data_IF_501377752674
#
_entry.id   IF_501377752674
#
_cell.length_a   1.000
_cell.length_b   1.000
_cell.length_c   1.000
_cell.angle_alpha   90.00
_cell.angle_beta   90.00
_cell.angle_gamma   90.00
#
_symmetry.space_group_name_H-M   'P 1'
#
loop_
_entity.id
_entity.type
_entity.pdbx_description
1 polymer ?
#
# COMPACT_ATOMS: atom_id res chain seq x y z
N UNK A 1 7.75 -0.86 -10.44
CA UNK A 1 7.25 -0.29 -9.23
C UNK A 1 7.77 0.62 -8.55
N UNK A 2 8.97 1.23 -8.49
CA UNK A 2 9.76 2.29 -8.17
C UNK A 2 9.40 3.54 -8.56
N UNK A 3 8.85 3.17 -9.79
CA UNK A 3 8.11 4.28 -10.88
C UNK A 3 6.69 4.71 -10.32
N UNK A 4 5.96 3.93 -10.02
CA UNK A 4 4.75 3.76 -9.56
C UNK A 4 4.98 4.61 -8.36
N UNK A 5 5.63 4.59 -7.58
CA UNK A 5 5.47 4.69 -5.80
C UNK A 5 6.34 6.23 -6.08
N UNK A 6 7.33 6.64 -7.12
CA UNK A 6 7.47 8.21 -7.63
C UNK A 6 6.42 8.62 -7.97
N UNK A 7 5.78 8.37 -8.74
CA UNK A 7 4.74 9.15 -9.26
C UNK A 7 3.88 9.23 -7.96
N UNK A 8 3.13 8.56 -7.23
CA UNK A 8 2.25 8.47 -6.07
C UNK A 8 2.64 9.85 -4.96
N UNK A 9 4.29 9.83 -4.73
CA UNK A 9 4.93 9.96 -3.94
C UNK A 9 5.08 12.22 -4.29
N UNK A 10 5.25 12.48 -6.11
CA UNK A 10 4.87 13.07 -6.10
C UNK A 10 3.19 14.05 -6.73
N UNK A 11 2.47 13.03 -6.68
CA UNK A 11 0.99 13.19 -6.30
C UNK A 11 0.87 13.94 -5.47
N UNK A 12 1.51 13.36 -4.14
CA UNK A 12 0.91 13.78 -2.56
C UNK A 12 1.95 14.60 -2.10
N UNK A 13 2.77 15.50 -2.68
CA UNK A 13 3.75 16.46 -2.58
C UNK A 13 4.83 16.19 -1.57
N UNK A 14 5.79 16.44 -1.16
CA UNK A 14 6.76 16.22 -0.73
C UNK A 14 6.78 17.16 0.66
N UNK A 15 6.06 17.06 1.01
CA UNK A 15 6.17 17.78 2.67
C UNK A 15 4.70 17.33 3.35
N UNK A 16 4.10 16.30 3.33
CA UNK A 16 3.14 15.48 4.00
C UNK A 16 1.65 16.49 4.07
N UNK A 17 1.76 16.86 2.82
CA UNK A 17 0.84 17.63 2.66
C UNK A 17 -1.04 17.01 2.77
N UNK A 18 -1.29 16.81 4.13
CA UNK A 18 -2.50 16.14 4.33
C UNK A 18 -3.18 15.34 2.93
N UNK A 19 -3.12 13.98 2.73
CA UNK A 19 -3.43 12.62 2.44
C UNK A 19 -5.17 12.70 1.94
N UNK A 20 -5.82 13.34 2.69
CA UNK A 20 -6.83 13.23 2.96
C UNK A 20 -7.45 14.62 1.71
N UNK A 21 -6.76 15.78 1.96
CA UNK A 21 -6.59 17.18 0.65
C UNK A 21 -6.56 15.99 -0.55
N UNK A 22 -5.45 15.65 -0.86
CA UNK A 22 -5.27 15.13 -1.87
C UNK A 22 -6.64 13.98 -2.91
N UNK A 23 -7.05 13.21 -1.48
CA UNK A 23 -8.20 12.28 -1.86
C UNK A 23 -9.83 12.92 -1.68
N UNK A 24 -9.72 14.35 -1.31
CA UNK A 24 -10.79 15.04 -1.57
C UNK A 24 -10.53 15.69 -2.57
N UNK A 25 -9.74 16.15 -3.57
CA UNK A 25 -9.25 16.77 -4.67
C UNK A 25 -9.79 16.05 -5.82
N UNK A 26 -9.44 14.59 -5.43
CA UNK A 26 -9.02 13.42 -6.38
C UNK A 26 -10.80 13.07 -7.22
N UNK A 27 -11.61 13.05 -5.44
CA UNK A 27 -12.95 12.68 -5.45
C UNK A 27 -13.61 14.20 -6.28
N UNK A 28 -13.68 15.20 -5.80
CA UNK A 28 -13.88 16.57 -6.76
C UNK A 28 -14.18 16.56 -7.72
N UNK A 29 -12.48 16.31 -8.71
CA UNK A 29 -12.50 15.79 -9.74
C UNK A 29 -13.30 15.05 -10.62
N UNK A 30 -12.97 13.35 -9.91
CA UNK A 30 -14.33 12.63 -10.38
C UNK A 30 -15.45 12.89 -10.45
N UNK A 31 -16.15 13.48 -9.67
CA UNK A 31 -17.39 13.92 -9.75
C UNK A 31 -17.44 15.25 -10.36
N UNK A 32 -16.79 15.88 -10.88
CA UNK A 32 -17.27 17.08 -12.17
C UNK A 32 -16.57 15.65 -13.50
N UNK A 33 -15.53 15.36 -13.55
CA UNK A 33 -15.48 14.53 -14.87
C UNK A 33 -16.69 13.37 -15.63
N UNK A 34 -17.41 12.76 -14.46
CA UNK A 34 -18.31 12.06 -14.62
C UNK A 34 -20.26 12.83 -14.81
N UNK A 35 -20.14 13.95 -14.86
CA UNK A 35 -21.21 15.19 -14.79
C UNK A 35 -22.03 14.90 -14.03
N UNK A 36 -22.01 14.54 -12.72
CA UNK A 36 -22.74 13.88 -11.76
C UNK A 36 -23.11 15.35 -11.18
N UNK A 37 -24.32 16.19 -11.33
CA UNK A 37 -24.62 16.51 -10.62
C UNK A 37 -25.20 16.37 -9.19
N UNK A 38 -25.87 15.04 -9.50
CA UNK A 38 -26.98 13.71 -8.11
C UNK A 38 -25.76 13.06 -7.77
N UNK A 39 -25.31 13.03 -6.63
CA UNK A 39 -24.90 11.62 -6.29
C UNK A 39 -25.38 10.49 -6.33
N UNK A 40 -26.69 10.62 -6.20
CA UNK A 40 -27.78 9.00 -6.33
C UNK A 40 -27.49 8.36 -7.77
N UNK A 41 -26.91 9.31 -8.66
CA UNK A 41 -26.73 8.48 -10.26
C UNK A 41 -25.32 7.91 -10.24
N UNK A 42 -24.51 7.64 -9.55
CA UNK A 42 -23.20 6.95 -9.43
C UNK A 42 -23.67 5.83 -9.03
N UNK A 43 -23.23 5.11 -10.11
CA UNK A 43 -23.51 3.22 -9.94
C UNK A 43 -22.67 3.22 -8.48
N UNK A 44 -22.94 1.84 -7.71
CA UNK A 44 -22.91 1.83 -6.50
C UNK A 44 -21.07 1.05 -6.86
N UNK A 45 -21.27 0.82 -8.03
CA UNK A 45 -19.28 0.09 -8.88
C UNK A 45 -18.70 1.15 -8.38
N UNK A 46 -18.73 2.44 -8.92
CA UNK A 46 -18.21 3.36 -8.89
C UNK A 46 -17.33 3.87 -7.79
N UNK A 47 -18.52 3.97 -6.86
CA UNK A 47 -18.25 4.39 -5.37
C UNK A 47 -17.19 3.33 -4.98
N UNK A 48 -17.50 2.22 -5.02
CA UNK A 48 -16.62 1.23 -4.62
C UNK A 48 -15.59 0.86 -5.06
N UNK A 49 -15.14 1.19 -6.25
CA UNK A 49 -13.83 1.45 -6.93
C UNK A 49 -13.05 2.74 -6.38
N UNK A 50 -13.55 3.75 -6.51
CA UNK A 50 -12.65 5.02 -5.78
C UNK A 50 -12.55 4.54 -3.92
N UNK A 51 -13.77 3.89 -3.16
CA UNK A 51 -13.19 3.55 -2.19
C UNK A 51 -12.11 3.15 -1.88
N UNK A 52 -11.98 1.69 -2.92
CA UNK A 52 -10.70 0.70 -2.95
C UNK A 52 -9.35 1.68 -3.25
N UNK A 53 -9.64 2.38 -4.25
CA UNK A 53 -8.31 2.99 -4.84
C UNK A 53 -7.54 4.43 -3.77
N UNK A 54 -8.89 4.92 -2.98
CA UNK A 54 -8.72 5.65 -1.76
C UNK A 54 -8.07 5.11 -0.73
N UNK A 55 -8.45 3.81 -0.47
CA UNK A 55 -8.04 3.18 0.97
C UNK A 55 -6.37 2.16 0.30
N UNK A 56 -6.31 1.94 -1.22
CA UNK A 56 -4.59 1.85 -1.54
C UNK A 56 -3.67 2.63 -1.15
N UNK A 57 -4.54 3.91 -1.99
CA UNK A 57 -3.73 5.20 -1.46
C UNK A 57 -2.80 5.35 -0.20
N UNK A 58 -3.86 5.43 0.91
CA UNK A 58 -3.66 5.56 2.45
C UNK A 58 -2.17 4.32 2.46
N UNK A 59 -2.48 3.09 2.33
CA UNK A 59 -1.32 2.78 2.42
C UNK A 59 -0.32 2.79 1.58
N UNK A 60 -0.23 3.23 0.58
CA UNK A 60 1.00 4.16 -0.24
C UNK A 60 1.68 4.79 0.78
N UNK A 61 1.02 6.05 1.12
CA UNK A 61 1.06 6.81 2.15
C UNK A 61 2.40 6.97 3.31
N UNK A 62 2.02 5.56 3.80
CA UNK A 62 2.67 4.78 4.92
C UNK A 62 3.71 4.09 5.12
N UNK A 63 4.21 3.81 3.55
CA UNK A 63 5.23 2.89 3.16
C UNK A 63 6.13 3.66 3.89
N UNK A 64 6.74 4.81 3.72
CA UNK A 64 7.74 5.31 3.98
C UNK A 64 8.17 5.04 5.68
N UNK A 65 7.07 5.51 6.57
CA UNK A 65 7.42 5.13 7.89
C UNK A 65 7.65 3.56 8.16
N UNK A 66 6.43 3.01 7.62
CA UNK A 66 6.22 1.52 7.64
C UNK A 66 8.19 0.84 7.10
N UNK A 67 8.50 1.61 6.11
CA UNK A 67 9.92 0.99 5.88
C UNK A 67 11.05 1.53 7.19
N UNK A 68 11.29 2.94 7.72
CA UNK A 68 11.96 3.28 8.50
C UNK A 68 11.77 2.21 9.86
N UNK A 69 10.61 2.13 10.20
CA UNK A 69 10.39 1.61 11.20
C UNK A 69 10.88 -0.02 11.39
N UNK A 70 10.82 -0.80 9.84
CA UNK A 70 11.15 -2.43 9.64
C UNK A 70 12.68 -1.83 9.62
N UNK A 71 13.39 -1.07 9.20
CA UNK A 71 14.56 -1.04 9.36
C UNK A 71 15.44 -1.20 10.79
N UNK A 72 14.62 0.09 11.50
CA UNK A 72 15.09 -0.19 12.97
C UNK A 72 14.97 -1.75 13.67
N UNK A 73 13.88 -2.32 13.10
CA UNK A 73 13.25 -3.91 13.47
C UNK A 73 14.57 -5.05 13.20
N UNK A 74 14.94 -4.91 11.97
CA UNK A 74 15.88 -5.41 11.32
C UNK A 74 17.57 -5.10 11.74
N UNK A 75 17.49 -3.67 12.32
CA UNK A 75 19.07 -3.86 12.68
C UNK A 75 19.31 -4.15 14.24
N UNK A 76 18.04 -3.95 14.95
CA UNK A 76 18.09 -4.83 15.85
C UNK A 76 17.74 -6.17 15.90
N UNK A 77 18.01 -6.88 14.92
CA UNK A 77 18.14 -8.37 14.55
C UNK A 77 16.83 -8.40 15.46
N UNK A 78 15.80 -8.22 15.68
CA UNK A 78 14.57 -9.09 15.87
C UNK A 78 13.81 -9.46 15.33
N UNK A 79 13.34 -10.89 15.46
CA UNK A 79 12.30 -11.72 14.40
C UNK A 79 11.01 -11.14 14.96
N UNK A 80 10.08 -10.92 13.87
CA UNK A 80 8.53 -10.17 13.69
C UNK A 80 8.16 -10.43 12.29
N UNK A 81 6.63 -10.50 12.87
CA UNK A 81 5.70 -10.44 11.82
C UNK A 81 5.33 -9.41 11.40
N UNK A 82 4.66 -8.92 9.77
CA UNK A 82 4.49 -8.23 9.55
C UNK A 82 2.76 -8.64 8.64
N UNK A 83 1.94 -7.88 8.93
CA UNK A 83 0.62 -7.89 8.69
C UNK A 83 0.45 -7.04 7.69
N UNK A 84 0.23 -6.91 6.27
CA UNK A 84 0.12 -5.92 5.05
C UNK A 84 -1.67 -6.29 4.67
N UNK A 85 -2.57 -5.56 4.21
CA UNK A 85 -3.46 -5.98 3.10
C UNK A 85 -3.50 -5.46 1.69
N UNK A 86 -2.22 -4.86 1.56
CA UNK A 86 -1.92 -4.08 -0.40
C UNK A 86 -0.37 -4.80 -0.28
N UNK A 87 -0.55 -5.62 -1.31
CA UNK A 87 0.44 -6.29 -2.39
C UNK A 87 1.49 -5.35 -2.31
N UNK A 88 1.41 -3.72 -2.73
CA UNK A 88 2.45 -2.97 -2.85
C UNK A 88 2.87 -2.20 -1.69
N UNK A 89 2.40 -2.78 -0.36
CA UNK A 89 2.99 -2.52 0.74
C UNK A 89 4.37 -3.87 0.98
N UNK A 90 3.14 -5.02 0.86
CA UNK A 90 4.16 -6.08 1.20
C UNK A 90 5.51 -5.99 0.18
N UNK A 91 5.12 -5.82 -1.21
CA UNK A 91 6.42 -5.25 -2.06
C UNK A 91 7.42 -4.82 -1.86
N UNK A 92 7.23 -3.72 -0.86
CA UNK A 92 8.27 -2.72 -0.62
C UNK A 92 8.72 -3.16 0.87
N UNK A 93 8.08 -3.54 1.66
CA UNK A 93 8.81 -4.36 2.49
C UNK A 93 9.90 -5.64 2.20
N UNK A 94 9.27 -6.04 1.56
CA UNK A 94 9.97 -7.64 0.78
C UNK A 94 11.52 -7.29 0.39
N UNK A 95 11.06 -6.30 -0.71
CA UNK A 95 12.74 -5.59 -1.31
C UNK A 95 13.36 -4.67 -0.27
N UNK A 96 13.09 -4.32 0.66
CA UNK A 96 14.20 -3.94 1.81
C UNK A 96 14.59 -4.72 2.63
N UNK A 97 14.00 -5.62 2.68
CA UNK A 97 14.43 -6.98 3.49
C UNK A 97 15.41 -8.08 2.80
N UNK A 98 15.73 -7.84 1.43
CA UNK A 98 16.20 -8.67 0.45
C UNK A 98 17.29 -7.54 0.61
N UNK A 99 17.35 -5.63 0.13
CA UNK A 99 18.38 -5.37 0.21
C UNK A 99 19.25 -5.21 1.52
N UNK A 100 18.82 -5.95 2.57
CA UNK A 100 19.16 -5.71 3.54
C UNK A 100 19.91 -7.48 4.25
N UNK A 101 19.80 -7.94 2.89
CA UNK A 101 19.81 -9.63 3.17
C UNK A 101 19.67 -10.25 4.24
N UNK A 102 18.47 -9.69 4.51
CA UNK A 102 17.94 -10.85 6.10
C UNK A 102 17.17 -11.91 5.33
N UNK A 103 17.21 -13.37 6.24
CA UNK A 103 16.19 -14.34 5.94
C UNK A 103 14.68 -13.78 6.18
N UNK A 104 13.90 -14.16 5.47
CA UNK A 104 12.56 -13.99 5.03
C UNK A 104 11.44 -15.62 4.37
N UNK A 105 10.53 -15.15 4.78
CA UNK A 105 9.27 -15.62 3.85
C UNK A 105 8.50 -14.79 3.84
N UNK A 106 7.20 -15.09 2.64
CA UNK A 106 5.86 -14.35 2.36
C UNK A 106 5.10 -15.21 2.19
N UNK A 107 3.39 -14.84 2.75
CA UNK A 107 2.45 -15.22 2.59
C UNK A 107 1.40 -14.30 1.86
N UNK A 108 1.06 -14.45 0.73
CA UNK A 108 0.18 -13.92 0.73
C UNK A 108 -1.14 -14.59 -0.72
N UNK A 109 -2.05 -14.04 -0.89
CA UNK A 109 -2.97 -14.81 -1.80
C UNK A 109 -2.64 -15.55 -2.77
N UNK A 110 -1.34 -15.26 -3.31
CA UNK A 110 -1.36 -15.87 -4.75
C UNK A 110 -0.19 -16.79 -4.56
N UNK A 111 -0.12 -17.05 -3.32
CA UNK A 111 0.89 -18.60 -2.65
C UNK A 111 -0.36 -19.93 -2.87
N UNK A 112 0.29 -20.67 -3.35
CA UNK A 112 -0.10 -22.29 -2.72
C UNK A 112 -0.50 -22.68 -1.54
N UNK A 113 -1.28 -23.74 -1.29
CA UNK A 113 -1.52 -24.07 0.36
C UNK A 113 -0.76 -24.60 0.32
N UNK A 114 0.11 -25.44 0.14
CA UNK A 114 1.16 -26.07 0.51
C UNK A 114 2.41 -25.17 0.86
N UNK A 115 2.87 -24.65 -0.02
CA UNK A 115 3.64 -23.64 0.09
C UNK A 115 3.86 -22.54 1.04
N UNK A 116 2.68 -22.53 1.68
CA UNK A 116 2.19 -21.57 2.63
C UNK A 116 2.61 -22.39 3.99
N UNK A 117 1.88 -23.89 4.08
CA UNK A 117 2.35 -24.60 4.84
C UNK A 117 4.81 -24.71 5.57
N UNK A 118 4.99 -24.72 4.62
CA UNK A 118 6.84 -24.86 4.43
C UNK A 118 7.06 -23.30 4.46
N UNK A 119 6.34 -22.01 4.26
CA UNK A 119 6.82 -21.30 4.40
C UNK A 119 6.71 -20.59 6.61
N UNK A 120 5.46 -21.49 6.51
CA UNK A 120 5.68 -21.38 8.34
C UNK A 120 6.47 -22.28 9.13
N UNK A 121 6.77 -23.38 8.33
CA UNK A 121 8.14 -24.73 9.25
C UNK A 121 9.68 -23.70 9.05
N UNK A 122 9.62 -22.64 7.88
CA UNK A 122 10.86 -22.09 7.50
C UNK A 122 11.20 -21.12 8.47
N UNK A 123 10.19 -20.14 9.34
CA UNK A 123 10.24 -19.57 9.63
C UNK A 123 10.24 -19.94 11.14
#
# INVERSE_FOLDING_TARGET
MLKKIKSWQDKIGRRGENVFGAIQKDFESYVKDQGMNDPTIARLDDKYAYLINAYGLTGLAKIKGILEFTDTLLDNKCKFLIFAHHYEVLDAIEEQVIRKKVSHVRIDGKIEIGKRYEAVRKF
#
